data_IF_888765830696
#
_entry.id   IF_888765830696
#
_cell.length_a   1.000
_cell.length_b   1.000
_cell.length_c   1.000
_cell.angle_alpha   90.00
_cell.angle_beta   90.00
_cell.angle_gamma   90.00
#
_symmetry.space_group_name_H-M   'P 1'
#
loop_
_entity.id
_entity.type
_entity.pdbx_description
1 polymer ?
#
# COMPACT_ATOMS: atom_id res chain seq x y z
N UNK A 1 -19.27 -12.33 28.71
CA UNK A 1 -18.18 -12.40 29.44
C UNK A 1 -16.74 -12.13 28.56
N UNK A 2 -16.02 -11.24 27.75
CA UNK A 2 -15.43 -10.51 27.26
C UNK A 2 -16.20 -8.98 27.68
N UNK A 3 -16.98 -8.60 27.15
CA UNK A 3 -17.97 -7.72 27.69
C UNK A 3 -18.27 -7.42 29.13
N UNK A 4 -18.23 -8.40 29.54
CA UNK A 4 -18.31 -8.09 31.33
C UNK A 4 -16.96 -7.99 31.92
N UNK A 5 -15.56 -8.60 31.37
CA UNK A 5 -14.48 -8.00 32.07
C UNK A 5 -14.21 -7.04 31.58
N UNK A 6 -14.35 -6.18 30.31
CA UNK A 6 -14.08 -4.98 30.24
C UNK A 6 -14.70 -3.99 31.25
N UNK A 7 -16.27 -3.95 31.67
CA UNK A 7 -16.65 -3.67 32.60
C UNK A 7 -16.42 -3.54 34.18
N UNK A 8 -15.45 -4.53 34.33
CA UNK A 8 -15.02 -5.14 35.26
C UNK A 8 -13.68 -3.93 35.37
N UNK A 9 -13.18 -4.52 34.75
CA UNK A 9 -11.92 -3.06 34.25
C UNK A 9 -12.08 -1.44 34.35
N UNK A 10 -12.93 -1.49 33.93
CA UNK A 10 -13.82 0.08 33.80
C UNK A 10 -13.91 0.53 35.76
N UNK A 11 -14.99 -0.54 36.42
CA UNK A 11 -15.09 -0.62 37.87
C UNK A 11 -13.60 -0.30 38.46
N UNK A 12 -12.64 -1.29 38.04
CA UNK A 12 -12.06 -1.81 39.16
C UNK A 12 -10.97 -0.37 38.71
N UNK A 13 -10.12 0.39 37.57
CA UNK A 13 -9.62 1.42 37.28
C UNK A 13 -10.55 2.75 38.30
N UNK A 14 -11.77 2.48 38.24
CA UNK A 14 -12.37 4.04 39.35
C UNK A 14 -12.32 3.56 40.61
N UNK A 15 -12.64 2.40 40.97
CA UNK A 15 -12.37 2.25 42.77
C UNK A 15 -10.70 2.69 42.95
N UNK A 16 -9.65 2.19 41.91
CA UNK A 16 -8.53 2.28 42.18
C UNK A 16 -8.06 4.10 42.54
N UNK A 17 -8.72 4.76 41.98
CA UNK A 17 -8.69 6.25 41.46
C UNK A 17 -9.49 7.01 42.73
N UNK A 18 -10.58 6.43 43.40
CA UNK A 18 -11.36 6.94 44.66
C UNK A 18 -11.10 6.03 46.00
N UNK A 19 -9.50 5.25 45.53
CA UNK A 19 -8.70 4.91 46.89
C UNK A 19 -9.26 3.74 47.56
N UNK A 20 -10.28 3.11 47.21
CA UNK A 20 -10.78 2.04 47.63
C UNK A 20 -10.63 0.32 47.06
N UNK A 21 -9.19 0.11 48.00
CA UNK A 21 -8.42 -0.63 47.75
C UNK A 21 -9.24 -2.26 48.36
N UNK A 22 -10.76 -2.14 48.81
CA UNK A 22 -10.99 -3.39 49.21
C UNK A 22 -11.87 -3.14 47.83
N UNK A 23 -12.33 -2.84 47.58
CA UNK A 23 -13.39 -2.94 46.36
C UNK A 23 -12.52 -3.44 44.75
N UNK A 24 -11.26 -2.61 44.67
CA UNK A 24 -10.34 -3.23 43.67
C UNK A 24 -9.81 -4.68 44.12
N UNK A 25 -9.47 -5.33 45.36
CA UNK A 25 -9.29 -6.70 45.60
C UNK A 25 -10.60 -7.48 45.33
N UNK A 26 -11.62 -7.03 45.46
CA UNK A 26 -13.04 -7.96 45.51
C UNK A 26 -13.07 -8.00 43.73
N UNK A 27 -12.99 -7.04 42.87
CA UNK A 27 -12.68 -6.54 41.68
C UNK A 27 -12.01 -8.09 40.79
N UNK A 28 -10.73 -7.55 41.14
CA UNK A 28 -9.38 -7.79 40.68
C UNK A 28 -9.24 -9.97 40.72
N UNK A 29 -9.24 -10.10 42.22
CA UNK A 29 -9.21 -11.51 43.07
C UNK A 29 -10.79 -12.18 42.82
N UNK A 30 -11.93 -11.77 43.17
CA UNK A 30 -13.06 -12.26 43.23
C UNK A 30 -13.35 -12.32 41.51
N UNK A 31 -14.00 -11.17 40.98
CA UNK A 31 -14.87 -11.34 39.91
C UNK A 31 -13.93 -11.62 38.79
N UNK A 32 -12.80 -10.87 38.34
CA UNK A 32 -12.27 -10.95 37.13
C UNK A 32 -11.45 -12.57 37.37
N UNK A 33 -11.18 -12.82 38.40
CA UNK A 33 -10.21 -14.20 38.10
C UNK A 33 -11.49 -15.66 37.95
N UNK A 34 -12.31 -15.23 38.59
CA UNK A 34 -13.89 -16.15 37.94
C UNK A 34 -13.90 -15.75 36.63
N UNK A 35 -14.35 -14.58 36.18
CA UNK A 35 -14.90 -14.70 34.73
C UNK A 35 -13.58 -15.41 33.46
N UNK A 36 -12.70 -14.78 34.34
CA UNK A 36 -11.47 -15.34 33.07
C UNK A 36 -11.22 -16.62 33.31
N UNK A 37 -11.85 -17.52 34.42
CA UNK A 37 -10.90 -18.95 34.05
C UNK A 37 -12.47 -19.40 33.39
N UNK A 38 -14.24 -18.87 33.82
CA UNK A 38 -14.88 -19.51 32.98
C UNK A 38 -15.32 -19.29 31.41
N UNK A 39 -14.09 -18.10 31.01
CA UNK A 39 -13.85 -17.78 29.96
C UNK A 39 -12.87 -18.81 28.85
N UNK A 40 -11.70 -19.06 29.92
CA UNK A 40 -10.74 -19.85 29.41
C UNK A 40 -11.56 -21.71 29.16
N UNK A 41 -12.25 -22.13 30.04
CA UNK A 41 -13.06 -23.17 29.66
C UNK A 41 -14.31 -22.99 28.87
N UNK A 42 -14.74 -22.20 28.30
CA UNK A 42 -15.54 -21.68 27.09
C UNK A 42 -15.25 -21.60 26.49
N UNK A 43 -13.78 -21.11 26.07
CA UNK A 43 -12.75 -21.17 24.54
C UNK A 43 -12.41 -22.52 24.44
N UNK A 44 -11.33 -23.39 25.33
CA UNK A 44 -11.04 -24.83 24.98
C UNK A 44 -12.46 -25.99 24.88
N UNK A 45 -13.55 -25.67 25.40
CA UNK A 45 -15.08 -26.46 25.03
C UNK A 45 -15.09 -26.08 23.80
N UNK A 46 -14.94 -24.98 22.82
CA UNK A 46 -15.35 -24.33 21.76
C UNK A 46 -14.25 -24.59 21.09
N UNK A 47 -13.16 -24.61 21.20
CA UNK A 47 -12.03 -25.38 20.44
C UNK A 47 -12.04 -26.41 20.23
N UNK A 48 -12.29 -27.48 21.12
CA UNK A 48 -12.34 -29.55 20.99
C UNK A 48 -13.84 -29.62 19.89
N UNK A 49 -14.59 -28.49 20.25
CA UNK A 49 -15.86 -28.12 19.03
C UNK A 49 -15.31 -28.47 17.70
N UNK A 50 -14.54 -27.27 17.64
CA UNK A 50 -13.86 -26.57 16.08
C UNK A 50 -13.17 -27.97 15.42
N UNK A 51 -12.52 -28.58 15.85
CA UNK A 51 -11.81 -29.42 15.42
C UNK A 51 -12.69 -30.71 14.65
N UNK A 52 -13.81 -30.98 15.24
CA UNK A 52 -15.05 -31.60 14.82
C UNK A 52 -15.73 -30.99 14.03
N UNK A 53 -16.01 -30.03 13.59
CA UNK A 53 -17.37 -28.78 12.89
C UNK A 53 -16.60 -27.73 12.86
N UNK A 54 -15.83 -27.34 11.59
CA UNK A 54 -15.35 -26.82 11.55
C UNK A 54 -16.43 -25.26 10.39
N UNK A 55 -17.22 -25.25 10.90
CA UNK A 55 -18.47 -24.90 10.22
C UNK A 55 -18.50 -23.34 10.84
N UNK A 56 -17.92 -22.62 11.88
CA UNK A 56 -17.46 -21.15 12.55
C UNK A 56 -16.20 -21.19 12.80
N UNK A 57 -15.98 -20.02 12.03
CA UNK A 57 -14.25 -19.36 12.71
C UNK A 57 -14.36 -18.04 13.21
N UNK A 58 -14.01 -18.07 14.10
CA UNK A 58 -14.05 -16.96 15.22
C UNK A 58 -13.05 -16.01 14.71
N UNK A 59 -11.91 -16.47 13.73
CA UNK A 59 -10.70 -15.53 14.05
C UNK A 59 -10.61 -14.75 12.58
N UNK A 60 -10.43 -13.77 12.23
CA UNK A 60 -10.52 -13.18 10.91
C UNK A 60 -8.97 -13.03 10.58
N UNK A 61 -8.41 -14.01 9.59
CA UNK A 61 -6.90 -14.14 8.90
C UNK A 61 -7.18 -13.35 7.27
N UNK A 62 -6.29 -13.76 7.21
CA UNK A 62 -5.79 -12.70 5.66
C UNK A 62 -6.34 -13.26 4.02
N UNK A 63 -6.97 -14.57 4.32
CA UNK A 63 -7.95 -15.11 3.23
C UNK A 63 -9.48 -14.53 3.47
N UNK A 64 -9.40 -14.27 4.77
CA UNK A 64 -10.69 -13.15 5.01
C UNK A 64 -11.10 -11.50 4.44
N UNK A 65 -10.02 -11.16 4.72
CA UNK A 65 -9.19 -9.54 4.50
C UNK A 65 -9.46 -9.57 3.19
N UNK A 66 -8.68 -10.72 2.27
CA UNK A 66 -8.47 -10.51 0.94
C UNK A 66 -9.87 -11.45 -0.21
N UNK A 67 -10.41 -11.83 0.18
CA UNK A 67 -12.03 -11.66 0.15
C UNK A 67 -12.61 -10.51 0.12
N UNK A 68 -12.92 -9.52 1.68
CA UNK A 68 -13.25 -8.63 1.09
C UNK A 68 -12.64 -7.64 0.23
N UNK A 69 -11.44 -7.88 0.51
CA UNK A 69 -10.64 -6.26 -0.51
C UNK A 69 -11.22 -7.11 -2.43
N UNK A 70 -11.10 -8.47 -2.51
CA UNK A 70 -11.13 -9.03 -3.66
C UNK A 70 -12.73 -8.30 -4.36
N UNK A 71 -13.92 -8.21 -3.38
CA UNK A 71 -15.03 -7.95 -4.03
C UNK A 71 -15.11 -6.24 -4.20
N UNK A 72 -14.11 -5.81 -3.70
CA UNK A 72 -14.33 -4.33 -3.88
C UNK A 72 -13.53 -3.66 -5.23
N UNK A 73 -12.12 -4.40 -5.31
CA UNK A 73 -11.26 -3.90 -6.29
C UNK A 73 -11.34 -4.86 -7.13
N UNK A 74 -12.17 -6.36 -7.05
CA UNK A 74 -12.01 -7.20 -8.26
C UNK A 74 -10.71 -7.86 -8.34
N UNK A 75 -9.44 -7.36 -7.58
CA UNK A 75 -8.34 -8.17 -7.79
C UNK A 75 -8.73 -9.50 -7.27
N UNK A 76 -8.16 -10.61 -7.77
CA UNK A 76 -8.15 -12.05 -7.22
C UNK A 76 -7.58 -12.49 -5.89
N UNK A 77 -8.25 -13.01 -5.29
CA UNK A 77 -7.57 -13.50 -4.01
C UNK A 77 -6.18 -13.98 -3.99
N UNK A 78 -6.37 -15.09 -5.14
CA UNK A 78 -5.00 -15.64 -4.87
C UNK A 78 -4.14 -15.02 -5.30
N UNK A 79 -3.75 -13.80 -6.09
CA UNK A 79 -2.75 -12.68 -6.21
C UNK A 79 -2.84 -12.17 -4.88
N UNK A 80 -3.57 -11.64 -4.40
CA UNK A 80 -3.45 -10.78 -3.30
C UNK A 80 -2.74 -11.64 -1.88
N UNK A 81 -3.04 -13.03 -2.00
CA UNK A 81 -2.19 -14.05 -0.92
C UNK A 81 -0.91 -14.38 -1.75
N UNK A 82 -0.57 -14.01 -2.39
CA UNK A 82 0.78 -14.39 -3.31
C UNK A 82 2.22 -13.74 -2.49
N UNK A 83 3.10 -14.28 -1.98
CA UNK A 83 4.33 -13.72 -1.46
C UNK A 83 5.25 -12.54 -2.54
N UNK A 84 5.13 -11.45 -1.56
CA UNK A 84 5.87 -10.26 -2.62
C UNK A 84 6.93 -10.77 -3.29
N UNK A 85 7.68 -12.04 -2.33
CA UNK A 85 9.05 -12.34 -2.75
C UNK A 85 9.19 -13.23 -3.77
N UNK A 86 7.53 -13.87 -3.38
CA UNK A 86 7.61 -15.19 -5.08
C UNK A 86 7.23 -13.99 -6.20
N UNK A 87 6.44 -13.09 -6.24
CA UNK A 87 6.07 -12.10 -7.23
C UNK A 87 7.37 -11.57 -7.84
N UNK A 88 8.05 -11.23 -6.93
CA UNK A 88 9.50 -10.74 -7.87
C UNK A 88 10.39 -11.64 -8.07
N UNK A 89 10.44 -12.96 -7.81
CA UNK A 89 11.41 -13.68 -8.49
C UNK A 89 10.84 -13.86 -9.59
N UNK A 90 9.57 -13.91 -9.99
CA UNK A 90 8.94 -14.04 -11.49
C UNK A 90 8.86 -12.72 -12.29
N UNK A 91 9.04 -11.76 -11.95
CA UNK A 91 9.00 -10.50 -12.06
C UNK A 91 9.35 -9.97 -13.89
N UNK A 92 10.34 -10.74 -14.12
CA UNK A 92 10.86 -10.60 -15.70
C UNK A 92 9.76 -11.35 -16.74
N UNK A 93 9.73 -12.56 -15.89
CA UNK A 93 8.67 -13.18 -16.48
C UNK A 93 7.43 -12.88 -16.66
N UNK A 94 6.70 -12.10 -15.82
CA UNK A 94 4.92 -11.46 -15.90
C UNK A 94 5.27 -10.77 -16.77
N UNK A 95 6.76 -9.31 -16.60
CA UNK A 95 6.94 -8.53 -17.78
C UNK A 95 7.27 -8.60 -19.10
N UNK A 96 7.48 -9.91 -19.31
CA UNK A 96 8.03 -9.72 -21.02
C UNK A 96 6.59 -10.68 -21.53
N UNK A 97 5.53 -10.88 -20.73
CA UNK A 97 4.50 -11.40 -21.26
C UNK A 97 3.41 -10.38 -22.04
N UNK A 98 3.88 -9.10 -21.74
CA UNK A 98 3.35 -7.88 -21.97
C UNK A 98 4.60 -7.51 -22.95
N UNK A 99 5.91 -6.73 -22.63
CA UNK A 99 6.41 -6.40 -23.52
C UNK A 99 7.70 -7.36 -24.04
N UNK A 100 7.28 -7.19 -25.30
CA UNK A 100 7.84 -8.15 -26.49
C UNK A 100 9.42 -7.31 -26.82
N UNK A 101 10.62 -8.40 -26.33
CA UNK A 101 11.80 -8.10 -27.57
C UNK A 101 12.53 -7.00 -26.34
N UNK A 102 12.08 -6.70 -25.31
CA UNK A 102 13.01 -5.23 -24.26
C UNK A 102 13.43 -5.71 -23.40
N UNK A 103 14.20 -7.32 -23.53
CA UNK A 103 14.65 -8.25 -22.11
C UNK A 103 15.71 -7.33 -21.33
N UNK A 104 16.99 -6.30 -21.68
CA UNK A 104 17.66 -5.88 -21.00
C UNK A 104 17.06 -4.14 -19.72
N UNK A 105 15.72 -4.05 -20.07
CA UNK A 105 15.23 -2.43 -19.27
C UNK A 105 13.85 -3.40 -18.54
N UNK A 106 13.54 -4.76 -19.15
CA UNK A 106 12.93 -5.42 -17.68
C UNK A 106 13.92 -6.27 -16.94
N UNK A 107 15.13 -6.41 -17.00
CA UNK A 107 15.83 -6.85 -15.99
C UNK A 107 16.54 -5.67 -15.09
N UNK A 108 16.59 -4.75 -16.02
CA UNK A 108 16.85 -3.07 -15.16
C UNK A 108 15.60 -2.70 -14.27
N UNK A 109 14.94 -2.94 -14.74
CA UNK A 109 13.64 -2.10 -13.80
C UNK A 109 13.30 -3.79 -12.97
N UNK A 110 13.12 -4.71 -13.06
CA UNK A 110 12.97 -5.66 -11.92
C UNK A 110 13.91 -5.72 -10.89
N UNK A 111 15.69 -5.42 -11.45
CA UNK A 111 16.69 -5.20 -10.77
C UNK A 111 16.65 -3.84 -9.61
N UNK A 112 15.59 -2.86 -9.62
CA UNK A 112 16.20 -1.88 -9.11
C UNK A 112 14.33 -2.01 -8.15
N UNK A 113 13.46 -2.70 -8.89
CA UNK A 113 12.40 -3.20 -7.75
C UNK A 113 12.49 -4.00 -6.62
N UNK A 114 13.56 -4.69 -7.29
CA UNK A 114 14.23 -5.90 -5.85
C UNK A 114 14.87 -5.37 -5.07
N UNK A 115 15.80 -4.58 -5.42
CA UNK A 115 16.80 -4.22 -4.25
C UNK A 115 15.62 -3.05 -3.39
N UNK A 116 14.59 -1.97 -4.02
CA UNK A 116 14.13 -1.56 -3.53
C UNK A 116 13.42 -2.15 -2.53
N UNK A 117 12.85 -3.09 -2.23
CA UNK A 117 11.92 -4.36 -1.37
C UNK A 117 13.12 -5.07 -0.85
N UNK A 118 13.88 -5.12 -0.88
CA UNK A 118 14.90 -6.11 0.28
C UNK A 118 15.71 -5.16 0.89
N UNK A 119 15.13 -3.65 1.14
CA UNK A 119 15.81 -2.80 2.13
C UNK A 119 17.00 -1.95 1.94
N UNK A 120 17.46 -2.57 0.42
CA UNK A 120 19.15 -1.89 0.62
C UNK A 120 19.14 -0.76 -0.36
N UNK A 121 18.18 0.15 -0.23
CA UNK A 121 17.75 1.33 -1.18
C UNK A 121 17.77 2.24 0.08
N UNK A 122 17.87 3.52 0.18
CA UNK A 122 17.90 4.72 0.44
C UNK A 122 16.03 4.83 0.99
N UNK A 123 15.89 5.12 1.71
CA UNK A 123 14.01 5.32 2.13
C UNK A 123 13.24 6.38 1.66
N UNK A 124 14.34 7.67 1.39
CA UNK A 124 13.92 8.81 1.45
C UNK A 124 13.86 8.88 -0.56
N UNK A 125 14.18 7.86 -1.32
CA UNK A 125 14.37 7.48 -2.77
C UNK A 125 13.37 7.04 -2.81
N UNK A 126 12.62 7.43 -4.29
CA UNK A 126 11.89 6.33 -5.01
C UNK A 126 12.35 5.18 -5.49
N UNK A 127 11.48 4.02 -5.14
CA UNK A 127 11.36 2.60 -5.71
C UNK A 127 12.11 2.14 -6.54
N UNK A 128 12.33 3.36 -7.56
CA UNK A 128 13.47 3.33 -8.93
C UNK A 128 13.35 4.90 -10.23
N UNK A 129 13.94 5.25 -10.73
CA UNK A 129 14.07 6.21 -11.48
C UNK A 129 14.55 5.48 -12.43
N UNK A 130 14.27 5.87 -13.77
CA UNK A 130 14.70 5.17 -15.24
C UNK A 130 14.40 6.37 -16.19
N UNK A 131 15.75 6.23 -17.43
CA UNK A 131 15.19 6.98 -18.49
C UNK A 131 15.61 5.64 -19.70
N UNK A 132 14.11 5.49 -20.28
CA UNK A 132 13.62 5.11 -21.15
C UNK A 132 14.10 5.61 -22.89
N UNK A 133 15.69 4.92 -23.16
CA UNK A 133 16.00 5.46 -24.54
C UNK A 133 15.24 4.51 -26.10
N UNK A 134 15.06 4.92 -26.56
CA UNK A 134 14.71 4.37 -28.54
C UNK A 134 13.52 5.06 -28.99
N UNK A 135 13.34 3.92 -30.43
CA UNK A 135 12.50 4.90 -30.60
C UNK A 135 11.09 4.69 -30.42
N UNK A 136 10.17 5.64 -31.52
CA UNK A 136 8.56 5.03 -30.49
C UNK A 136 8.29 3.97 -31.00
N UNK A 137 7.47 3.68 -30.41
CA UNK A 137 6.53 2.37 -30.60
C UNK A 137 7.34 0.87 -30.07
N UNK A 138 8.49 1.04 -29.53
CA UNK A 138 9.34 -0.12 -28.95
C UNK A 138 8.55 -0.76 -27.71
N UNK A 139 7.77 -0.33 -27.52
CA UNK A 139 7.01 -0.87 -25.99
C UNK A 139 7.33 0.19 -24.26
N UNK A 140 7.94 1.35 -24.60
CA UNK A 140 8.74 2.32 -23.15
C UNK A 140 7.55 2.93 -22.54
N UNK A 141 6.09 2.85 -22.88
CA UNK A 141 5.31 3.41 -22.48
C UNK A 141 4.02 2.04 -21.63
N UNK A 142 4.43 1.11 -22.53
CA UNK A 142 4.10 -0.18 -22.22
C UNK A 142 4.24 -0.99 -21.17
N UNK A 143 6.08 -0.90 -20.84
CA UNK A 143 6.84 -1.17 -19.59
C UNK A 143 6.42 -0.60 -18.16
N UNK A 144 5.92 0.61 -18.64
CA UNK A 144 5.60 1.59 -17.48
C UNK A 144 3.78 1.08 -16.88
N UNK A 145 3.11 0.89 -17.99
CA UNK A 145 1.85 -0.31 -17.46
C UNK A 145 2.00 -1.50 -17.17
N UNK A 146 2.94 -1.62 -17.80
CA UNK A 146 3.26 -3.52 -17.89
C UNK A 146 4.07 -3.61 -15.60
N UNK A 147 4.41 -2.59 -15.51
CA UNK A 147 5.27 -1.97 -14.08
C UNK A 147 3.80 -2.03 -13.27
N UNK A 148 3.69 -0.66 -13.57
CA UNK A 148 2.20 -0.22 -12.46
C UNK A 148 0.74 -0.88 -13.03
N UNK A 149 0.32 -2.12 -13.17
CA UNK A 149 -0.09 -3.51 -12.58
C UNK A 149 0.37 -4.50 -12.35
N UNK A 150 2.20 -4.57 -12.64
CA UNK A 150 3.16 -5.54 -11.46
C UNK A 150 2.71 -5.26 -10.35
N UNK A 151 3.15 -4.34 -9.53
CA UNK A 151 3.22 -3.45 -8.47
C UNK A 151 2.34 -3.61 -7.73
N UNK A 152 1.17 -2.72 -8.28
CA UNK A 152 0.48 -2.45 -7.77
C UNK A 152 -1.29 -2.62 -8.39
N UNK A 153 -0.96 -3.74 -8.90
CA UNK A 153 -2.21 -4.59 -9.33
C UNK A 153 -3.42 -4.21 -10.04
N UNK A 154 -2.96 -3.15 -10.68
CA UNK A 154 -4.14 -1.55 -11.51
C UNK A 154 -2.94 -0.72 -12.89
N UNK A 155 -3.21 -1.33 -13.34
CA UNK A 155 -2.73 -0.12 -14.39
C UNK A 155 -2.91 1.37 -14.40
N UNK A 156 -4.29 1.72 -13.85
CA UNK A 156 -4.42 2.81 -13.38
C UNK A 156 -3.89 3.70 -12.23
N UNK A 157 -2.78 2.91 -11.72
CA UNK A 157 -1.62 3.75 -10.63
C UNK A 157 -0.78 4.02 -11.76
N UNK A 158 -0.54 4.45 -13.23
CA UNK A 158 0.29 5.01 -14.09
C UNK A 158 -0.54 6.59 -14.10
N UNK A 159 0.29 7.33 -13.44
CA UNK A 159 0.50 8.63 -13.60
C UNK A 159 0.93 9.14 -14.98
N UNK A 160 0.43 9.65 -15.96
CA UNK A 160 0.74 10.16 -17.09
C UNK A 160 0.96 11.35 -17.55
N UNK A 161 2.12 12.23 -17.84
CA UNK A 161 2.15 13.95 -17.96
C UNK A 161 2.71 13.33 -19.17
N UNK A 162 2.38 14.17 -20.50
CA UNK A 162 2.87 14.36 -21.45
C UNK A 162 3.35 15.94 -21.67
N UNK A 163 5.30 15.97 -21.72
CA UNK A 163 6.23 16.73 -21.57
C UNK A 163 6.23 18.11 -22.68
N UNK A 164 5.55 16.93 -23.83
CA UNK A 164 4.99 18.16 -25.09
C UNK A 164 4.34 19.30 -24.20
N UNK A 165 3.56 19.58 -23.02
CA UNK A 165 2.50 20.36 -22.60
C UNK A 165 2.99 21.25 -21.62
N UNK A 166 4.76 20.90 -21.45
CA UNK A 166 5.48 21.35 -20.86
C UNK A 166 6.93 22.14 -21.26
N UNK A 167 6.46 22.37 -22.31
CA UNK A 167 7.48 23.18 -23.17
C UNK A 167 8.50 24.42 -22.79
N UNK A 168 7.33 24.83 -22.09
CA UNK A 168 7.08 26.48 -21.76
C UNK A 168 7.57 26.73 -20.26
N UNK A 169 8.48 27.92 -20.21
CA UNK A 169 8.51 28.10 -18.59
C UNK A 169 7.47 28.08 -17.52
N UNK A 170 6.25 28.97 -18.24
CA UNK A 170 5.18 29.02 -17.44
C UNK A 170 4.17 27.53 -16.98
N UNK A 171 4.54 26.72 -17.69
CA UNK A 171 3.71 25.24 -18.01
C UNK A 171 4.32 25.02 -16.67
N UNK A 172 5.32 24.71 -16.88
CA UNK A 172 5.97 23.78 -15.38
C UNK A 172 5.28 24.41 -13.99
N UNK A 173 5.43 25.74 -14.02
CA UNK A 173 4.77 26.45 -12.49
C UNK A 173 3.15 25.03 -12.35
N UNK A 174 2.43 24.62 -13.25
CA UNK A 174 1.73 23.79 -13.65
C UNK A 174 1.35 22.33 -13.02
N UNK A 175 3.02 21.96 -12.75
CA UNK A 175 3.12 20.36 -12.56
C UNK A 175 3.14 20.58 -10.83
N UNK A 176 4.08 21.73 -10.27
CA UNK A 176 4.42 21.34 -8.92
C UNK A 176 3.04 22.62 -8.10
N UNK A 177 2.31 23.02 -8.66
CA UNK A 177 1.60 24.87 -8.26
C UNK A 177 2.46 25.72 -8.87
N UNK A 178 1.15 26.68 -8.13
CA UNK A 178 1.78 28.03 -8.93
C UNK A 178 2.61 28.50 -7.02
N UNK A 179 3.43 29.44 -6.91
CA UNK A 179 3.59 30.03 -5.95
C UNK A 179 2.36 30.70 -5.36
N UNK A 180 2.57 31.69 -3.92
CA UNK A 180 1.55 32.71 -3.26
C UNK A 180 1.97 33.83 -4.37
N UNK A 181 0.77 34.23 -4.60
CA UNK A 181 0.09 35.83 -5.94
C UNK A 181 0.17 34.92 -7.21
N UNK A 182 0.43 33.75 -7.27
CA UNK A 182 -0.26 33.60 -9.03
C UNK A 182 -1.29 32.69 -9.22
N UNK A 183 -1.63 32.87 -10.79
CA UNK A 183 -3.42 32.33 -10.59
C UNK A 183 -2.77 30.83 -10.58
N UNK A 184 -3.75 30.36 -10.06
CA UNK A 184 -3.61 28.49 -9.87
C UNK A 184 -2.84 28.12 -8.14
N UNK A 185 -2.46 29.30 -7.24
CA UNK A 185 -1.78 29.05 -5.73
C UNK A 185 -3.08 28.03 -4.91
N UNK A 186 -3.77 27.94 -5.36
CA UNK A 186 -4.96 27.59 -4.31
C UNK A 186 -5.34 25.75 -4.75
N UNK A 187 -5.24 25.85 -6.46
CA UNK A 187 -5.33 24.35 -7.65
C UNK A 187 -3.97 23.35 -7.12
N UNK A 188 -3.01 23.84 -6.45
CA UNK A 188 -2.12 22.91 -6.21
C UNK A 188 -1.26 22.39 -7.67
N UNK A 189 -0.67 21.56 -7.76
CA UNK A 189 0.14 20.95 -8.99
C UNK A 189 -0.39 19.68 -9.02
N UNK A 190 -0.51 19.67 -11.03
CA UNK A 190 -1.50 18.40 -11.31
C UNK A 190 -0.37 17.40 -10.46
N UNK A 191 1.05 17.04 -11.09
CA UNK A 191 1.89 16.20 -10.27
C UNK A 191 1.44 15.80 -9.03
N UNK A 192 2.05 17.33 -8.30
CA UNK A 192 1.48 17.25 -6.38
C UNK A 192 0.12 16.72 -5.81
N UNK A 193 -0.90 17.14 -6.80
CA UNK A 193 -2.19 16.44 -6.26
C UNK A 193 -2.59 15.22 -6.71
N UNK A 194 -1.86 14.97 -7.84
CA UNK A 194 -2.04 13.27 -8.45
C UNK A 194 -1.69 12.14 -7.80
N UNK A 195 -0.32 12.65 -7.06
CA UNK A 195 0.73 11.93 -6.63
C UNK A 195 0.13 11.71 -4.99
N UNK A 196 -0.44 12.90 -4.53
CA UNK A 196 -0.84 13.59 -2.75
C UNK A 196 -2.81 12.08 -2.92
N UNK A 197 -3.28 12.33 -4.04
CA UNK A 197 -4.35 11.44 -4.37
C UNK A 197 -3.86 10.03 -4.41
N UNK A 198 -2.53 9.77 -4.86
CA UNK A 198 -2.30 8.51 -5.35
C UNK A 198 -0.83 7.89 -5.33
N UNK A 199 -0.24 7.87 -3.82
CA UNK A 199 1.67 8.18 -3.52
C UNK A 199 2.01 7.03 -4.23
N UNK A 200 0.82 5.56 -4.13
CA UNK A 200 1.47 4.46 -4.87
C UNK A 200 1.26 4.23 -6.17
N UNK A 201 2.28 4.90 -6.70
CA UNK A 201 1.91 4.87 -8.61
C UNK A 201 3.31 5.08 -9.37
N UNK A 202 3.48 4.59 -10.66
CA UNK A 202 4.27 5.04 -11.63
C UNK A 202 4.00 5.84 -12.24
N UNK A 203 5.43 7.36 -12.08
CA UNK A 203 5.14 8.34 -12.91
C UNK A 203 5.73 8.06 -13.90
N UNK A 204 5.06 8.35 -15.19
CA UNK A 204 5.43 8.12 -16.50
C UNK A 204 5.26 9.90 -17.33
N UNK A 205 7.01 10.34 -17.33
CA UNK A 205 7.21 11.44 -18.11
C UNK A 205 7.10 10.90 -19.67
N UNK A 206 6.32 11.30 -20.36
CA UNK A 206 6.33 10.70 -21.66
C UNK A 206 6.99 12.07 -22.56
N UNK A 207 7.73 11.31 -23.58
CA UNK A 207 8.45 12.92 -24.42
C UNK A 207 9.02 13.84 -23.42
N UNK A 208 10.04 13.36 -22.20
CA UNK A 208 10.39 14.24 -21.71
C UNK A 208 11.66 14.72 -22.14
N UNK A 209 12.42 15.04 -23.55
CA UNK A 209 13.13 15.34 -24.67
C UNK A 209 12.60 16.91 -24.77
N UNK A 210 11.17 17.00 -24.60
CA UNK A 210 10.63 18.16 -25.09
C UNK A 210 10.27 19.30 -23.66
N UNK A 211 10.20 18.27 -22.72
CA UNK A 211 10.38 19.45 -21.68
C UNK A 211 11.21 20.19 -21.25
N UNK A 212 10.96 21.58 -20.57
CA UNK A 212 11.62 22.45 -20.08
C UNK A 212 12.90 22.57 -19.62
N UNK A 213 13.84 22.92 -19.27
CA UNK A 213 14.70 22.57 -18.53
C UNK A 213 14.35 22.61 -17.04
N UNK A 214 13.41 23.53 -16.80
CA UNK A 214 13.50 23.65 -15.34
C UNK A 214 12.58 22.42 -14.90
N UNK A 215 11.72 21.40 -15.60
CA UNK A 215 11.02 20.38 -15.08
C UNK A 215 12.67 19.27 -14.80
N UNK A 216 13.65 19.65 -15.68
CA UNK A 216 15.03 18.39 -15.05
C UNK A 216 15.06 18.68 -13.63
N UNK A 217 15.29 20.43 -13.14
CA UNK A 217 15.95 21.15 -12.01
C UNK A 217 14.60 20.43 -10.87
N UNK A 218 13.17 20.52 -10.97
CA UNK A 218 12.18 19.74 -10.10
C UNK A 218 12.86 18.27 -9.92
N UNK A 219 12.96 17.68 -11.00
CA UNK A 219 13.08 15.87 -10.48
C UNK A 219 14.35 15.49 -10.20
N UNK A 220 15.45 16.55 -9.82
CA UNK A 220 16.77 15.92 -9.04
C UNK A 220 16.60 16.39 -7.29
#
# INVERSE_FOLDING_TARGET
>A
MKEDLEHISIEEQKAERDGNLERVAELRYGKTSALQKDLAEAQDHLKSLQEKNKMLKEEVDDEDIAEVISRWSGIPVQRMLESEREKLVHMEDRLSERVIGQKDAIIAVSNAVRRARSGLQDPDRPIGSFIFMGPTGVGKTELAKALASFIFDDESAMIRLDMSEYMEKHAVARLIGAPPGYVGYDEGGYLTEAVRRRPYSVILFDEIEKAHVEVFNILL
#
